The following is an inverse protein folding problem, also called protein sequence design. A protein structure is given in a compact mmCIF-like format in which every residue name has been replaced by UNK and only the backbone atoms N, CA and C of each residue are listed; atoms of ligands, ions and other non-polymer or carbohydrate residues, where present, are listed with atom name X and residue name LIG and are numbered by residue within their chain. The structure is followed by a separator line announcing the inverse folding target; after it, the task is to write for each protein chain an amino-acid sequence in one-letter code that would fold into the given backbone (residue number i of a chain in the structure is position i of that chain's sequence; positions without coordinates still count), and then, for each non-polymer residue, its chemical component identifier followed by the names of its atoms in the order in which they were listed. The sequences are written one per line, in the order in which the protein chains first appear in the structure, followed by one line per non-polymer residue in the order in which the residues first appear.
data_IF_091561426206
#
_entry.id   IF_091561426206
#
_cell.length_a   1.000
_cell.length_b   1.000
_cell.length_c   1.000
_cell.angle_alpha   90.00
_cell.angle_beta   90.00
_cell.angle_gamma   90.00
#
_symmetry.space_group_name_H-M   'P 1'
#
loop_
_entity.id
_entity.type
_entity.pdbx_description
1 polymer ?
#
# COMPACT_ATOMS: atom_id res chain seq x y z
N UNK A 1 6.77 13.61 2.37
CA UNK A 1 8.14 12.51 2.73
C UNK A 1 7.39 11.30 2.08
N UNK A 2 8.24 10.46 1.19
CA UNK A 2 7.66 9.32 0.18
C UNK A 2 8.08 8.50 1.27
N UNK A 3 7.05 7.10 0.93
CA UNK A 3 7.79 5.95 1.71
C UNK A 3 8.74 5.43 1.77
N UNK A 4 9.64 5.55 0.90
CA UNK A 4 11.28 5.28 0.63
C UNK A 4 12.24 6.31 1.68
N UNK A 5 11.79 7.48 1.53
CA UNK A 5 12.62 8.60 2.69
C UNK A 5 12.23 8.01 4.04
N UNK A 6 10.87 7.84 4.41
CA UNK A 6 10.85 7.50 6.07
C UNK A 6 11.65 6.16 6.53
N UNK A 7 11.75 4.82 5.45
CA UNK A 7 12.39 3.74 5.78
C UNK A 7 13.41 4.39 5.86
N UNK A 8 14.42 5.13 5.02
CA UNK A 8 15.45 5.70 5.06
C UNK A 8 16.06 6.19 6.28
N UNK A 9 15.05 7.02 6.86
CA UNK A 9 15.37 7.82 7.93
C UNK A 9 15.34 7.28 9.39
N UNK A 10 14.03 6.48 9.37
CA UNK A 10 14.19 6.02 10.31
C UNK A 10 15.21 4.73 10.39
N UNK A 11 15.62 3.91 9.39
CA UNK A 11 16.90 3.35 9.25
C UNK A 11 18.25 3.91 9.76
N UNK A 12 18.50 4.94 9.60
CA UNK A 12 19.65 5.55 9.73
C UNK A 12 19.50 6.63 11.41
N UNK A 13 18.34 6.66 11.90
CA UNK A 13 18.35 6.83 13.66
C UNK A 13 18.45 5.35 14.00
N UNK A 14 18.32 4.21 13.55
CA UNK A 14 18.74 3.42 14.11
C UNK A 14 19.97 2.09 14.10
N UNK A 15 20.90 3.49 12.80
CA UNK A 15 22.11 2.97 13.33
C UNK A 15 22.49 1.83 12.62
N UNK A 16 21.42 1.51 11.35
CA UNK A 16 21.26 0.01 10.64
C UNK A 16 21.52 0.24 9.38
N UNK A 17 22.78 -0.56 8.81
CA UNK A 17 22.79 -0.58 7.38
C UNK A 17 21.84 -1.09 6.97
N UNK A 18 21.52 -1.00 5.56
CA UNK A 18 20.69 -1.89 4.52
C UNK A 18 21.09 -3.52 5.04
N UNK A 19 21.97 -3.89 4.32
CA UNK A 19 21.88 -5.17 5.17
C UNK A 19 21.24 -5.78 6.51
N UNK A 20 21.44 -5.26 7.36
CA UNK A 20 20.91 -5.66 8.92
C UNK A 20 19.48 -5.27 8.95
N UNK A 21 19.00 -4.28 8.26
CA UNK A 21 17.47 -3.91 7.61
C UNK A 21 17.06 -5.18 7.53
N UNK A 22 17.82 -5.67 6.22
CA UNK A 22 17.22 -6.46 5.17
C UNK A 22 17.31 -8.36 6.32
N UNK A 23 17.82 -8.40 6.68
CA UNK A 23 18.10 -9.85 8.09
C UNK A 23 17.36 -9.67 9.03
N UNK A 24 17.06 -8.64 9.08
CA UNK A 24 16.24 -8.23 10.46
C UNK A 24 14.73 -8.84 10.01
N UNK A 25 14.05 -8.36 8.81
CA UNK A 25 13.39 -8.34 8.31
C UNK A 25 12.80 -9.44 7.20
N UNK A 26 14.01 -10.56 7.32
CA UNK A 26 14.01 -11.56 6.49
C UNK A 26 13.85 -11.50 4.68
N UNK A 27 14.20 -10.33 4.39
CA UNK A 27 14.77 -10.03 2.95
C UNK A 27 15.59 -10.23 2.19
N UNK A 28 16.27 -9.75 1.15
CA UNK A 28 17.50 -9.49 0.36
C UNK A 28 17.60 -7.70 0.20
N UNK A 29 18.91 -7.70 0.89
CA UNK A 29 19.60 -6.41 0.74
C UNK A 29 18.80 -5.28 -0.92
N UNK A 30 18.63 -5.76 -1.68
CA UNK A 30 18.10 -4.99 -2.98
C UNK A 30 16.72 -4.75 -2.37
N UNK A 31 15.93 -5.69 -1.67
CA UNK A 31 14.75 -5.28 -1.36
C UNK A 31 14.24 -4.01 -0.45
N UNK A 32 15.49 -4.02 0.08
CA UNK A 32 15.81 -2.91 0.93
C UNK A 32 16.02 -1.53 0.23
N UNK A 33 17.27 -1.69 -0.62
CA UNK A 33 17.85 -0.60 -1.73
C UNK A 33 16.10 0.06 -2.70
N UNK A 34 15.60 -1.42 -3.07
CA UNK A 34 14.14 -0.66 -3.79
C UNK A 34 13.07 -0.21 -3.01
N UNK A 35 13.26 -0.20 -1.89
CA UNK A 35 11.90 0.51 -1.05
C UNK A 35 12.66 2.18 -0.86
N UNK A 36 13.79 2.14 -0.11
CA UNK A 36 14.59 3.80 0.05
C UNK A 36 14.47 4.08 -1.25
N UNK A 37 14.25 3.32 -2.80
CA UNK A 37 14.04 4.44 -3.61
C UNK A 37 13.06 4.67 -4.72
N UNK A 38 11.93 4.64 -3.56
CA UNK A 38 10.83 4.29 -4.05
C UNK A 38 10.40 3.54 -5.07
N UNK A 39 10.82 2.39 -5.55
CA UNK A 39 11.17 1.44 -6.63
C UNK A 39 9.91 1.07 -7.18
N UNK A 40 9.22 0.13 -6.05
CA UNK A 40 8.61 -0.79 -5.36
C UNK A 40 8.26 -0.69 -3.63
N UNK A 41 6.58 -0.14 -3.54
CA UNK A 41 6.55 -0.54 -2.00
C UNK A 41 6.79 -2.38 -1.68
N UNK A 42 6.51 -2.30 -0.49
CA UNK A 42 6.01 -3.82 -0.02
C UNK A 42 4.87 -4.25 -0.43
N UNK A 43 4.69 -5.95 -0.57
CA UNK A 43 3.56 -6.16 -1.26
C UNK A 43 2.83 -6.87 -0.60
N UNK A 44 2.70 -7.13 0.73
CA UNK A 44 1.77 -7.44 2.05
C UNK A 44 2.14 -6.99 3.18
N UNK A 45 1.02 -6.39 3.90
CA UNK A 45 0.56 -5.86 5.07
C UNK A 45 1.95 -6.65 6.13
N UNK A 46 2.18 -7.84 5.84
CA UNK A 46 3.37 -8.21 7.17
C UNK A 46 4.56 -8.00 6.78
N UNK A 47 5.18 -7.44 5.93
CA UNK A 47 6.13 -6.65 5.52
C UNK A 47 6.11 -5.47 5.74
N UNK A 48 5.19 -4.41 5.81
CA UNK A 48 5.18 -3.37 6.67
C UNK A 48 5.20 -3.02 8.04
N UNK A 49 4.71 -4.43 8.62
CA UNK A 49 4.63 -4.36 9.71
C UNK A 49 6.33 -5.10 10.69
N UNK A 50 7.04 -6.02 10.04
CA UNK A 50 8.17 -5.74 9.57
C UNK A 50 9.21 -4.71 9.56
N UNK A 51 8.71 -4.03 8.98
CA UNK A 51 9.53 -3.11 8.68
C UNK A 51 9.42 -2.26 9.66
N UNK A 52 8.11 -2.17 9.88
CA UNK A 52 7.87 -1.27 11.35
C UNK A 52 8.53 -1.40 12.77
N UNK A 53 8.58 -2.81 13.52
CA UNK A 53 9.20 -3.66 14.23
C UNK A 53 10.28 -3.28 14.33
N UNK A 54 11.46 -3.39 13.13
CA UNK A 54 12.84 -3.48 12.50
C UNK A 54 13.08 -2.24 12.68
N UNK A 55 12.24 -1.06 12.78
CA UNK A 55 12.61 0.22 12.48
C UNK A 55 12.46 0.79 14.02
N UNK A 56 11.44 0.49 14.60
CA UNK A 56 11.20 0.79 15.73
C UNK A 56 10.12 2.20 15.63
N UNK A 57 8.97 1.98 15.24
CA UNK A 57 7.92 2.93 14.08
C UNK A 57 6.70 2.64 14.26
N UNK A 58 5.50 3.42 14.11
CA UNK A 58 4.26 3.12 14.08
C UNK A 58 4.05 2.27 12.58
N UNK A 59 3.55 1.85 12.41
CA UNK A 59 3.01 1.28 11.24
C UNK A 59 2.23 2.03 10.29
N UNK A 60 1.07 2.97 10.63
CA UNK A 60 0.89 3.78 10.38
C UNK A 60 2.02 4.93 9.60
N UNK A 61 3.05 5.17 10.34
CA UNK A 61 4.37 5.88 9.43
C UNK A 61 4.46 5.49 8.46
N UNK A 62 4.53 4.46 7.83
CA UNK A 62 5.15 3.56 7.17
C UNK A 62 3.60 3.56 6.16
N UNK A 63 2.61 2.65 6.17
CA UNK A 63 1.63 2.54 5.54
C UNK A 63 0.83 2.91 5.78
N UNK A 64 0.18 4.19 4.59
CA UNK A 64 -0.96 5.05 4.22
C UNK A 64 -2.49 4.40 4.25
N UNK A 65 -3.13 5.14 4.17
CA UNK A 65 -4.87 4.29 4.18
C UNK A 65 -4.62 4.11 2.89
N UNK A 66 -4.68 5.03 1.42
CA UNK A 66 -4.55 4.35 0.22
C UNK A 66 -3.45 3.24 -0.32
N UNK A 67 -2.33 2.78 0.33
CA UNK A 67 -1.51 2.04 0.16
C UNK A 67 -2.30 0.50 0.71
N UNK A 68 -2.72 0.73 1.85
CA UNK A 68 -3.88 -0.48 2.47
C UNK A 68 -4.76 -0.76 1.66
N UNK A 69 -5.18 0.33 1.27
CA UNK A 69 -6.34 -0.06 0.10
C UNK A 69 -6.11 -0.73 -1.35
N UNK A 70 -4.98 -0.55 -1.79
CA UNK A 70 -4.15 -1.16 -2.56
C UNK A 70 -3.86 -2.43 -2.48
N UNK A 71 -3.28 -2.94 -1.08
CA UNK A 71 -2.66 -4.13 -0.66
C UNK A 71 -3.96 -4.93 -0.58
N UNK A 72 -5.52 -4.38 0.03
CA UNK A 72 -6.52 -4.98 0.49
C UNK A 72 -6.70 -5.47 -1.19
N UNK A 73 -7.09 -4.42 -1.81
CA UNK A 73 -8.23 -5.03 -3.40
C UNK A 73 -7.25 -6.22 -3.98
N UNK A 74 -5.86 -5.95 -3.73
CA UNK A 74 -4.81 -7.13 -4.16
C UNK A 74 -5.30 -8.41 -3.62
N UNK A 75 -5.45 -8.49 -2.43
CA UNK A 75 -5.79 -9.62 -1.86
C UNK A 75 -7.14 -10.39 -2.01
N UNK A 76 -8.14 -9.34 -2.18
CA UNK A 76 -9.46 -9.49 -2.37
C UNK A 76 -9.56 -9.92 -4.27
N UNK A 77 -9.23 -9.25 -4.57
CA UNK A 77 -9.50 -9.58 -6.16
C UNK A 77 -8.25 -9.46 -6.99
N UNK A 78 -6.96 -9.99 -6.41
CA UNK A 78 -5.90 -10.59 -7.03
C UNK A 78 -5.16 -9.20 -7.96
N UNK A 79 -4.56 -9.55 -9.00
CA UNK A 79 -3.73 -8.80 -9.21
C UNK A 79 -4.34 -7.47 -9.84
N UNK A 80 -5.45 -7.47 -10.83
CA UNK A 80 -6.46 -6.80 -11.68
C UNK A 80 -6.87 -5.90 -10.22
N UNK A 81 -7.43 -6.37 -9.28
CA UNK A 81 -7.62 -5.63 -8.10
C UNK A 81 -7.00 -4.65 -7.68
N UNK A 82 -5.95 -5.04 -7.71
CA UNK A 82 -4.49 -4.12 -7.06
C UNK A 82 -4.18 -3.17 -8.05
N UNK A 83 -4.18 -3.15 -9.32
CA UNK A 83 -4.32 -2.65 -10.58
C UNK A 83 -4.84 -1.49 -10.86
N UNK A 84 -5.97 -1.77 -10.50
CA UNK A 84 -7.72 -1.46 -10.81
C UNK A 84 -7.73 0.27 -9.27
N UNK A 85 -7.11 -0.37 -7.88
CA UNK A 85 -7.19 0.59 -7.10
C UNK A 85 -5.93 1.35 -6.94
N UNK A 86 -4.51 1.06 -7.46
CA UNK A 86 -3.55 1.88 -8.06
C UNK A 86 -4.14 3.14 -8.66
N UNK A 87 -4.44 2.83 -10.01
CA UNK A 87 -4.80 3.47 -11.01
C UNK A 87 -6.25 4.65 -10.40
N UNK A 88 -6.97 3.70 -9.99
CA UNK A 88 -8.27 5.38 -8.83
C UNK A 88 -7.18 6.07 -7.67
N UNK A 89 -6.49 5.17 -7.44
CA UNK A 89 -5.92 6.25 -5.90
C UNK A 89 -5.04 6.92 -6.78
N UNK A 90 -4.26 7.09 -8.22
CA UNK A 90 -3.41 8.12 -9.15
C UNK A 90 -4.28 8.47 -9.66
N UNK A 91 -5.89 8.63 -10.17
CA UNK A 91 -6.14 9.95 -10.99
C UNK A 91 -7.12 10.76 -9.74
N UNK A 92 -7.11 10.14 -8.41
CA UNK A 92 -7.90 11.12 -7.66
C UNK A 92 -6.60 12.22 -6.98
N UNK A 93 -5.73 11.55 -6.65
CA UNK A 93 -4.64 12.09 -6.10
C UNK A 93 -3.80 13.75 -7.74
N UNK A 94 -4.07 12.88 -8.68
CA UNK A 94 -3.75 13.85 -9.90
C UNK A 94 -4.70 15.10 -10.08
N UNK A 95 -6.32 14.36 -9.63
CA UNK A 95 -6.86 15.46 -9.58
C UNK A 95 -7.08 16.95 -8.29
N UNK A 96 -6.31 16.33 -7.49
CA UNK A 96 -5.90 16.74 -5.73
C UNK A 96 -4.98 18.08 -6.20
N UNK A 97 -3.61 17.64 -6.89
CA UNK A 97 -3.03 17.87 -6.82
C UNK A 97 -2.74 19.51 -7.77
N UNK A 98 -3.87 20.16 -7.65
CA UNK A 98 -4.51 21.07 -8.24
C UNK A 98 -4.89 22.45 -6.79
N UNK A 99 -4.67 21.89 -5.82
CA UNK A 99 -4.73 22.69 -4.34
C UNK A 99 -6.23 23.04 -4.38
N UNK A 100 -7.17 22.68 -4.25
CA UNK A 100 -8.61 23.13 -3.91
C UNK A 100 -9.15 22.71 -3.25
N UNK A 101 -8.54 21.53 -2.30
CA UNK A 101 -9.56 20.95 -1.27
C UNK A 101 -8.00 20.74 -0.15
N UNK A 102 -8.96 20.45 1.46
CA UNK A 102 -8.45 20.52 2.43
C UNK A 102 -7.79 19.00 2.67
N UNK A 103 -6.66 18.41 3.77
CA UNK A 103 -6.78 17.35 3.29
C UNK A 103 -7.82 16.09 4.66
N UNK A 104 -8.30 16.84 5.69
CA UNK A 104 -9.39 16.14 5.83
C UNK A 104 -10.88 16.11 4.77
N UNK A 105 -10.75 16.84 4.01
CA UNK A 105 -12.29 16.53 2.32
C UNK A 105 -11.50 15.44 1.79
N UNK A 106 -10.08 15.49 1.76
CA UNK A 106 -9.75 14.39 0.97
C UNK A 106 -9.96 12.92 1.51
N UNK A 107 -9.33 12.66 2.56
CA UNK A 107 -9.62 11.59 2.99
C UNK A 107 -11.21 10.74 3.22
N UNK A 108 -11.95 12.31 3.43
CA UNK A 108 -13.41 11.48 2.99
C UNK A 108 -13.98 11.13 1.79
N UNK A 109 -13.49 11.64 0.90
CA UNK A 109 -13.68 11.86 -0.60
C UNK A 109 -12.79 9.95 -0.83
N UNK A 110 -11.54 9.84 0.02
CA UNK A 110 -10.89 8.88 -0.63
C UNK A 110 -11.86 7.07 -0.39
N UNK A 111 -12.59 7.34 1.09
CA UNK A 111 -13.51 6.93 1.91
C UNK A 111 -14.33 6.24 1.24
N UNK A 112 -15.03 7.35 0.69
CA UNK A 112 -16.44 7.23 -0.40
C UNK A 112 -16.13 6.20 -1.51
N UNK A 113 -14.45 6.96 -2.24
CA UNK A 113 -14.51 6.00 -3.66
C UNK A 113 -14.18 4.75 -3.32
N UNK A 114 -13.38 4.32 -1.91
CA UNK A 114 -12.85 3.38 -1.54
C UNK A 114 -14.24 2.17 -1.36
N UNK A 115 -14.72 2.39 -0.84
CA UNK A 115 -16.38 2.18 -0.46
C UNK A 115 -17.47 1.67 -1.76
N UNK A 116 -17.41 2.63 -3.09
CA UNK A 116 -18.07 2.64 -3.89
C UNK A 116 -16.94 2.09 -4.91
N UNK A 117 -15.64 1.17 -4.92
CA UNK A 117 -14.94 -0.20 -5.72
C UNK A 117 -15.84 -0.89 -5.73
N UNK A 118 -15.64 -1.17 -3.73
CA UNK A 118 -15.97 -2.46 -3.19
C UNK A 118 -17.02 -3.07 -3.32
N UNK A 119 -18.14 -2.21 -3.65
CA UNK A 119 -19.50 -2.51 -4.06
C UNK A 119 -19.65 -2.69 -5.54
N UNK A 120 -18.89 -1.92 -6.55
CA UNK A 120 -18.82 -2.36 -7.89
C UNK A 120 -17.77 -3.58 -8.15
N UNK A 121 -16.97 -4.10 -7.42
CA UNK A 121 -16.58 -5.70 -7.56
C UNK A 121 -17.66 -6.57 -6.53
N UNK A 122 -18.01 -6.11 -5.92
CA UNK A 122 -18.99 -7.25 -5.76
C UNK A 122 -20.15 -7.52 -6.45
N UNK A 123 -20.86 -6.39 -7.04
CA UNK A 123 -22.25 -6.57 -7.98
C UNK A 123 -21.31 -7.12 -9.05
N UNK A 124 -20.15 -7.12 -9.52
CA UNK A 124 -19.22 -7.69 -10.84
C UNK A 124 -18.95 -9.10 -10.78
N UNK A 125 -19.26 -9.56 -9.52
CA UNK A 125 -19.10 -10.99 -8.71
C UNK A 125 -20.36 -11.40 -9.44
N UNK A 126 -21.69 -10.89 -9.29
CA UNK A 126 -22.62 -11.90 -9.68
C UNK A 126 -22.66 -12.27 -11.29
N UNK A 127 -21.85 -11.41 -12.05
CA UNK A 127 -21.68 -11.67 -13.45
C UNK A 127 -20.64 -12.77 -13.66
N UNK A 128 -19.53 -12.88 -12.65
CA UNK A 128 -18.26 -13.46 -12.90
C UNK A 128 -19.02 -15.07 -12.48
N UNK A 129 -18.50 -15.63 -14.14
CA UNK A 129 -19.06 -16.99 -14.16
C UNK A 129 -18.28 -18.06 -12.99
N UNK A 130 -19.06 -19.09 -12.72
CA UNK A 130 -19.01 -20.15 -11.43
C UNK A 130 -17.38 -20.64 -11.22
N UNK A 131 -16.83 -20.94 -12.87
CA UNK A 131 -15.42 -21.56 -12.92
C UNK A 131 -14.52 -20.84 -12.52
N UNK A 132 -14.60 -19.44 -12.71
CA UNK A 132 -13.47 -18.33 -12.02
C UNK A 132 -13.12 -17.45 -10.63
N UNK A 133 -14.46 -17.91 -9.97
CA UNK A 133 -14.99 -17.52 -8.54
C UNK A 133 -13.52 -18.13 -7.39
N UNK A 134 -12.69 -18.16 -7.06
CA UNK A 134 -11.81 -18.70 -6.39
C UNK A 134 -12.81 -18.95 -5.12
N UNK A 135 -13.04 -20.34 -4.32
CA UNK A 135 -14.00 -21.05 -3.15
C UNK A 135 -12.85 -20.12 -2.16
N UNK A 136 -13.61 -19.35 -1.07
CA UNK A 136 -13.23 -18.76 0.36
C UNK A 136 -13.44 -20.57 0.28
N UNK A 137 -12.33 -21.51 0.91
CA UNK A 137 -12.09 -22.49 2.08
C UNK A 137 -12.10 -22.00 3.56
#
# INVERSE_FOLDING_TARGET
MTFGEKVKKARKEMELTQAQLAEKIGVSRRTITSYEADAFPPRTKELYCKLAEALDVNVNYLLTQEDEFILDAGEQYGYRGRKGAEALVGELTGLFSGGELAEEDMDELMLAIQKAYVIAKENNRKYTPKKYIKKKE
#
